data_IF_129757470287
#
_entry.id   IF_129757470287
#
_cell.length_a   1.000
_cell.length_b   1.000
_cell.length_c   1.000
_cell.angle_alpha   90.00
_cell.angle_beta   90.00
_cell.angle_gamma   90.00
#
_symmetry.space_group_name_H-M   'P 1'
#
loop_
_entity.id
_entity.type
_entity.pdbx_description
1 polymer ?
#
# COMPACT_ATOMS: atom_id res chain seq x y z
N UNK A 1 -12.15 -47.64 -14.23
CA UNK A 1 -11.65 -46.50 -13.40
C UNK A 1 -12.50 -44.76 -14.36
N UNK A 2 -13.74 -44.59 -14.39
CA UNK A 2 -14.53 -43.64 -14.97
C UNK A 2 -13.51 -42.19 -14.77
N UNK A 3 -13.45 -41.31 -15.40
CA UNK A 3 -12.89 -39.57 -15.30
C UNK A 3 -13.40 -39.26 -15.05
N UNK A 4 -13.66 -37.75 -13.90
CA UNK A 4 -14.42 -37.11 -13.32
C UNK A 4 -14.90 -36.28 -15.00
N UNK A 5 -15.76 -35.68 -15.28
CA UNK A 5 -15.98 -34.72 -16.40
C UNK A 5 -14.76 -33.82 -16.42
N UNK A 6 -14.87 -33.03 -14.95
CA UNK A 6 -13.43 -32.54 -15.30
C UNK A 6 -12.41 -32.38 -15.38
N UNK A 7 -12.20 -33.44 -15.58
CA UNK A 7 -11.04 -34.84 -16.23
C UNK A 7 -9.52 -33.92 -15.44
N UNK A 8 -9.15 -33.67 -14.05
CA UNK A 8 -8.44 -33.41 -13.19
C UNK A 8 -7.84 -35.16 -12.68
N UNK A 9 -9.33 -35.58 -11.78
CA UNK A 9 -8.81 -36.66 -11.06
C UNK A 9 -10.04 -37.60 -11.50
N UNK A 10 -9.64 -39.42 -10.92
CA UNK A 10 -10.74 -39.97 -11.26
C UNK A 10 -12.24 -40.23 -10.47
N UNK A 11 -13.00 -40.24 -10.94
CA UNK A 11 -13.93 -40.19 -10.39
C UNK A 11 -13.96 -41.09 -9.27
N UNK A 12 -14.97 -40.72 -7.93
CA UNK A 12 -15.94 -41.63 -6.95
C UNK A 12 -16.99 -42.24 -7.52
N UNK A 13 -17.90 -42.83 -6.44
CA UNK A 13 -19.13 -44.06 -7.02
C UNK A 13 -20.09 -42.49 -7.29
N UNK A 14 -20.00 -41.53 -7.35
CA UNK A 14 -20.75 -40.50 -7.70
C UNK A 14 -20.71 -39.75 -9.02
N UNK A 15 -19.46 -40.62 -9.50
CA UNK A 15 -19.29 -39.69 -11.07
C UNK A 15 -18.17 -38.64 -10.64
N UNK A 16 -17.91 -38.33 -9.50
CA UNK A 16 -17.36 -36.16 -9.05
C UNK A 16 -15.91 -37.07 -8.36
N UNK A 17 -15.10 -36.58 -8.97
CA UNK A 17 -13.70 -36.59 -8.24
C UNK A 17 -13.60 -35.54 -7.15
N UNK A 18 -12.31 -35.77 -5.68
CA UNK A 18 -12.45 -35.28 -4.59
C UNK A 18 -12.56 -33.51 -4.82
N UNK A 19 -11.81 -33.04 -5.51
CA UNK A 19 -11.65 -31.89 -6.05
C UNK A 19 -12.89 -31.07 -6.29
N UNK A 20 -13.46 -31.74 -7.74
CA UNK A 20 -14.78 -31.51 -8.09
C UNK A 20 -15.74 -31.40 -6.86
N UNK A 21 -16.15 -32.07 -5.80
CA UNK A 21 -16.53 -32.11 -4.34
C UNK A 21 -15.98 -30.94 -3.70
N UNK A 22 -14.57 -30.77 -3.27
CA UNK A 22 -14.58 -29.95 -2.48
C UNK A 22 -14.69 -28.05 -3.20
N UNK A 23 -14.64 -28.34 -4.40
CA UNK A 23 -15.15 -27.61 -5.42
C UNK A 23 -17.18 -26.64 -4.77
N UNK A 24 -17.33 -27.99 -4.82
CA UNK A 24 -19.23 -27.30 -4.32
C UNK A 24 -19.45 -27.33 -3.04
N UNK A 25 -18.29 -27.20 -2.00
CA UNK A 25 -18.44 -27.32 -0.68
C UNK A 25 -18.19 -25.76 -0.48
N UNK A 26 -19.34 -24.90 -0.30
CA UNK A 26 -19.96 -23.84 0.39
C UNK A 26 -20.49 -22.96 -1.20
N UNK A 27 -20.59 -24.13 -2.16
CA UNK A 27 -22.06 -23.45 -3.31
C UNK A 27 -23.04 -23.19 -2.74
N UNK A 28 -23.67 -24.03 -2.05
CA UNK A 28 -25.24 -24.12 -1.16
C UNK A 28 -25.39 -23.12 -0.41
N UNK A 29 -24.07 -22.19 0.15
CA UNK A 29 -24.38 -21.13 1.31
C UNK A 29 -24.11 -19.73 0.18
N UNK A 30 -24.13 -19.76 -1.17
CA UNK A 30 -23.99 -18.48 -1.66
C UNK A 30 -25.59 -17.99 -1.93
N UNK A 31 -25.53 -17.01 -1.86
CA UNK A 31 -26.44 -15.79 -1.63
C UNK A 31 -26.62 -15.53 -3.32
N UNK A 32 -26.47 -15.76 -4.23
CA UNK A 32 -26.36 -15.29 -5.10
C UNK A 32 -25.93 -16.26 -6.19
N UNK A 33 -26.73 -16.63 -7.32
CA UNK A 33 -27.13 -18.01 -8.12
C UNK A 33 -26.41 -18.03 -9.57
N UNK A 34 -25.48 -17.65 -10.13
CA UNK A 34 -24.99 -16.93 -11.27
C UNK A 34 -25.53 -18.44 -12.82
N UNK A 35 -26.62 -17.99 -13.56
CA UNK A 35 -26.63 -18.91 -14.38
C UNK A 35 -25.51 -18.75 -15.38
N UNK A 36 -25.66 -19.35 -16.38
CA UNK A 36 -24.64 -19.87 -17.51
C UNK A 36 -25.12 -18.15 -18.70
N UNK A 37 -25.95 -17.58 -18.84
CA UNK A 37 -26.36 -16.96 -19.66
C UNK A 37 -26.28 -15.58 -19.04
N UNK A 38 -26.24 -15.55 -17.24
CA UNK A 38 -25.80 -14.61 -17.05
C UNK A 38 -24.42 -14.10 -16.64
N UNK A 39 -23.67 -15.23 -16.81
CA UNK A 39 -22.26 -15.05 -16.79
C UNK A 39 -21.75 -14.62 -18.11
N UNK A 40 -22.16 -15.06 -19.69
CA UNK A 40 -22.20 -14.95 -20.97
C UNK A 40 -22.19 -13.61 -21.09
N UNK A 41 -23.01 -12.63 -20.12
CA UNK A 41 -23.51 -11.43 -20.38
C UNK A 41 -22.31 -10.73 -19.50
N UNK A 42 -22.34 -11.45 -18.30
CA UNK A 42 -20.96 -10.58 -17.49
C UNK A 42 -20.04 -10.53 -18.26
N UNK A 43 -19.26 -11.50 -19.16
CA UNK A 43 -18.34 -11.62 -19.79
C UNK A 43 -18.35 -10.68 -20.79
N UNK A 44 -19.26 -10.48 -22.02
CA UNK A 44 -19.43 -9.48 -22.70
C UNK A 44 -19.74 -7.88 -21.97
N UNK A 45 -20.25 -7.53 -21.04
CA UNK A 45 -19.90 -6.48 -20.17
C UNK A 45 -18.57 -5.49 -20.07
N UNK A 46 -17.61 -7.10 -19.39
CA UNK A 46 -16.14 -6.88 -19.49
C UNK A 46 -15.55 -6.73 -20.46
N UNK A 47 -15.68 -6.61 -21.89
CA UNK A 47 -15.36 -6.24 -23.42
C UNK A 47 -14.99 -5.39 -23.14
N UNK A 48 -15.72 -3.96 -22.73
CA UNK A 48 -16.39 -2.75 -22.99
C UNK A 48 -15.36 -2.05 -22.78
N UNK A 49 -15.29 -0.62 -22.64
CA UNK A 49 -14.61 0.82 -21.99
C UNK A 49 -15.43 0.43 -20.62
N UNK A 50 -14.41 1.54 -19.89
CA UNK A 50 -15.36 2.14 -18.73
C UNK A 50 -16.61 2.20 -18.13
N UNK A 51 -17.15 3.22 -19.17
CA UNK A 51 -18.19 4.01 -18.90
C UNK A 51 -19.38 2.39 -19.06
N UNK A 52 -19.34 1.79 -20.69
CA UNK A 52 -19.97 0.85 -21.34
C UNK A 52 -19.74 -0.03 -19.86
N UNK A 53 -18.84 -0.35 -19.48
CA UNK A 53 -19.60 -1.00 -18.13
C UNK A 53 -20.00 -0.96 -16.95
N UNK A 54 -19.72 0.29 -16.87
CA UNK A 54 -20.61 0.94 -15.72
C UNK A 54 -22.03 0.81 -15.97
N UNK A 55 -22.55 1.26 -17.19
CA UNK A 55 -23.91 1.08 -18.00
C UNK A 55 -24.24 -0.36 -17.90
N UNK A 56 -24.01 -1.29 -18.33
CA UNK A 56 -24.21 -2.79 -17.83
C UNK A 56 -24.29 -3.16 -17.09
N UNK A 57 -23.35 -3.26 -16.21
CA UNK A 57 -23.85 -3.59 -14.84
C UNK A 57 -24.87 -3.08 -14.01
N UNK A 58 -25.00 -1.67 -14.67
CA UNK A 58 -26.46 -1.37 -14.46
C UNK A 58 -27.57 -1.51 -14.52
N UNK A 59 -27.43 -2.51 -15.69
CA UNK A 59 -28.90 -3.13 -16.60
C UNK A 59 -28.93 -4.52 -15.77
N UNK A 60 -27.62 -4.99 -15.41
CA UNK A 60 -27.09 -6.48 -14.67
C UNK A 60 -28.03 -6.36 -13.47
N UNK A 61 -27.88 -5.18 -12.70
CA UNK A 61 -28.39 -4.82 -11.41
C UNK A 61 -30.19 -4.66 -11.82
N UNK A 62 -30.31 -4.31 -12.48
CA UNK A 62 -31.73 -3.40 -12.42
C UNK A 62 -32.82 -5.06 -12.51
N UNK A 63 -32.14 -5.64 -13.63
CA UNK A 63 -32.71 -6.75 -13.98
C UNK A 63 -32.82 -8.06 -12.86
N UNK A 64 -31.89 -8.21 -11.63
CA UNK A 64 -32.07 -9.29 -10.87
C UNK A 64 -32.14 -8.67 -9.52
N UNK A 65 -31.91 -7.70 -8.98
CA UNK A 65 -32.07 -7.09 -8.24
C UNK A 65 -30.89 -7.08 -7.28
N UNK A 66 -29.66 -8.03 -7.75
CA UNK A 66 -28.86 -7.91 -6.94
C UNK A 66 -27.53 -7.17 -6.72
N UNK A 67 -26.95 -6.98 -5.51
CA UNK A 67 -26.00 -5.46 -5.29
C UNK A 67 -24.92 -5.85 -6.38
N UNK A 68 -24.36 -4.92 -7.18
CA UNK A 68 -23.03 -5.00 -8.00
C UNK A 68 -21.68 -5.36 -7.15
N UNK A 69 -21.84 -5.53 -6.30
CA UNK A 69 -20.56 -6.45 -5.62
C UNK A 69 -20.78 -8.20 -5.91
N UNK A 70 -21.87 -8.59 -5.92
CA UNK A 70 -21.91 -9.82 -6.31
C UNK A 70 -21.62 -10.21 -7.85
N UNK A 71 -22.07 -8.99 -8.82
CA UNK A 71 -21.35 -9.21 -10.27
C UNK A 71 -19.34 -8.94 -10.56
N UNK A 72 -18.98 -8.16 -9.36
CA UNK A 72 -17.82 -7.95 -9.17
C UNK A 72 -16.80 -9.32 -9.00
N UNK A 73 -17.16 -9.81 -8.14
CA UNK A 73 -17.28 -10.84 -7.25
C UNK A 73 -17.13 -12.29 -8.37
N UNK A 74 -18.33 -12.39 -8.95
CA UNK A 74 -18.60 -13.24 -10.20
C UNK A 74 -17.41 -13.46 -11.08
N UNK A 75 -17.62 -12.33 -11.82
CA UNK A 75 -16.18 -10.75 -12.55
C UNK A 75 -14.90 -11.94 -11.94
N UNK A 76 -14.50 -11.65 -10.51
CA UNK A 76 -13.17 -12.14 -10.12
C UNK A 76 -12.91 -12.96 -10.44
N UNK A 77 -14.43 -14.30 -9.82
CA UNK A 77 -14.05 -16.13 -9.64
C UNK A 77 -13.73 -15.95 -11.42
N UNK A 78 -14.76 -15.62 -12.47
CA UNK A 78 -14.19 -15.62 -13.64
C UNK A 78 -12.92 -15.22 -14.49
N UNK A 79 -12.33 -15.09 -13.58
CA UNK A 79 -10.90 -14.20 -14.10
C UNK A 79 -11.17 -12.74 -15.17
N UNK A 80 -12.65 -11.96 -15.46
CA UNK A 80 -12.52 -11.39 -15.96
C UNK A 80 -12.05 -10.16 -15.90
N UNK A 81 -11.99 -9.62 -14.57
CA UNK A 81 -11.25 -8.38 -13.81
C UNK A 81 -9.82 -8.59 -14.31
N UNK A 82 -8.88 -8.68 -15.06
CA UNK A 82 -7.69 -7.99 -15.36
C UNK A 82 -7.88 -7.15 -14.18
N UNK A 83 -6.64 -7.64 -13.43
CA UNK A 83 -6.53 -6.54 -12.29
C UNK A 83 -5.83 -5.39 -12.82
N UNK A 84 -6.29 -4.30 -13.90
CA UNK A 84 -5.74 -3.35 -14.50
C UNK A 84 -5.92 -2.25 -14.68
N UNK A 85 -7.04 -1.88 -13.47
CA UNK A 85 -6.83 -0.68 -13.29
C UNK A 85 -5.65 0.09 -11.92
N UNK A 86 -4.88 -0.64 -11.74
CA UNK A 86 -4.01 -0.46 -10.84
C UNK A 86 -2.59 -0.26 -11.91
N UNK A 87 -2.21 0.61 -12.19
CA UNK A 87 -0.96 0.94 -12.90
C UNK A 87 -0.17 -0.17 -12.44
N UNK A 88 0.93 -0.62 -13.83
CA UNK A 88 1.41 -1.71 -13.77
C UNK A 88 2.87 -1.36 -13.00
N UNK A 89 3.63 -2.06 -12.15
CA UNK A 89 5.19 -1.44 -12.15
C UNK A 89 6.05 -1.33 -13.16
N UNK A 90 6.60 -0.42 -12.83
CA UNK A 90 7.51 -0.46 -14.36
C UNK A 90 8.69 -1.09 -13.88
N UNK A 91 9.99 -1.32 -14.64
CA UNK A 91 11.45 -2.04 -14.19
C UNK A 91 11.91 -0.48 -13.34
N UNK A 92 11.94 0.37 -13.76
CA UNK A 92 12.22 2.08 -13.31
C UNK A 92 12.35 2.09 -11.89
N UNK A 93 10.38 1.91 -11.65
CA UNK A 93 9.78 2.20 -10.25
C UNK A 93 9.82 1.23 -9.62
N UNK A 94 10.31 -0.52 -9.74
CA UNK A 94 11.31 -1.83 -9.13
C UNK A 94 12.52 -1.09 -8.75
N UNK A 95 13.04 -0.73 -9.44
CA UNK A 95 14.41 -0.35 -9.18
C UNK A 95 14.87 0.73 -7.92
N UNK A 96 13.95 1.66 -8.58
CA UNK A 96 14.13 2.92 -7.49
C UNK A 96 13.48 2.28 -6.31
N UNK A 97 12.41 1.59 -6.05
CA UNK A 97 12.17 0.77 -5.13
C UNK A 97 13.05 -0.33 -3.95
N UNK A 98 14.25 -0.83 -4.65
CA UNK A 98 14.95 -1.37 -4.58
C UNK A 98 16.37 -0.63 -3.65
N UNK A 99 16.37 0.15 -4.52
CA UNK A 99 17.47 1.39 -3.94
C UNK A 99 16.99 2.23 -2.42
N UNK A 100 15.73 2.59 -2.73
CA UNK A 100 15.82 4.03 -1.80
C UNK A 100 14.99 3.12 -0.36
N UNK A 101 14.57 1.69 -0.37
CA UNK A 101 13.75 1.04 0.38
C UNK A 101 14.50 1.53 1.80
N UNK A 102 14.67 1.56 3.08
CA UNK A 102 14.94 1.87 4.05
C UNK A 102 16.01 2.96 4.69
N UNK A 103 16.33 3.97 3.43
CA UNK A 103 16.84 5.04 3.41
C UNK A 103 16.11 6.26 3.19
N UNK A 104 15.14 6.06 2.47
CA UNK A 104 13.72 7.23 2.78
C UNK A 104 12.61 6.52 3.21
N UNK A 105 11.90 7.47 3.77
CA UNK A 105 10.84 7.25 4.16
C UNK A 105 9.62 6.43 2.80
N UNK A 106 8.94 5.79 2.83
CA UNK A 106 7.65 5.38 1.87
C UNK A 106 6.73 6.34 1.60
N UNK A 107 6.03 7.18 2.03
CA UNK A 107 5.91 8.92 1.68
C UNK A 107 6.89 9.51 0.66
N UNK A 108 7.82 9.70 1.10
CA UNK A 108 8.79 10.29 0.07
C UNK A 108 8.96 9.34 -1.12
N UNK A 109 8.96 8.07 -1.11
CA UNK A 109 9.24 7.32 -2.16
C UNK A 109 7.90 7.55 -3.08
N UNK A 110 6.73 7.16 -2.64
CA UNK A 110 5.67 7.58 -3.03
C UNK A 110 5.11 8.56 -3.40
N UNK A 111 5.51 9.93 -3.40
CA UNK A 111 5.64 11.23 -3.96
C UNK A 111 6.21 10.89 -5.25
N UNK A 112 7.65 10.76 -5.04
CA UNK A 112 8.52 10.48 -6.22
C UNK A 112 7.81 9.75 -7.53
N UNK A 113 7.28 8.36 -7.17
CA UNK A 113 7.11 7.27 -7.72
C UNK A 113 6.19 7.86 -8.58
N UNK A 114 5.00 9.09 -8.04
CA UNK A 114 3.32 9.24 -8.09
C UNK A 114 2.62 8.00 -8.07
N UNK A 115 3.14 7.70 -6.75
CA UNK A 115 1.72 6.35 -6.71
C UNK A 115 1.58 6.53 -4.65
N UNK A 116 0.49 5.82 -4.42
CA UNK A 116 0.15 6.04 -3.28
C UNK A 116 0.81 5.26 -2.39
N UNK A 117 1.50 5.51 -0.91
CA UNK A 117 1.74 4.85 0.47
C UNK A 117 1.52 3.41 0.39
N UNK A 118 0.25 3.05 0.42
CA UNK A 118 -0.32 1.89 0.19
C UNK A 118 0.24 0.76 -0.98
N UNK A 119 0.28 1.23 -1.99
CA UNK A 119 0.76 0.64 -3.51
C UNK A 119 2.24 0.32 -3.14
N UNK A 120 3.11 1.71 -2.47
CA UNK A 120 4.39 1.36 -2.62
C UNK A 120 4.61 0.14 -1.32
N UNK A 121 3.98 0.49 -0.20
CA UNK A 121 4.15 -0.63 0.94
C UNK A 121 3.98 -2.07 -0.03
N UNK A 122 2.65 -1.97 -0.40
CA UNK A 122 2.17 -3.68 -0.66
C UNK A 122 2.97 -4.12 -1.75
N UNK A 123 4.04 -3.52 -2.73
CA UNK A 123 4.75 -3.90 -3.97
C UNK A 123 6.42 -4.25 -2.44
N UNK A 124 6.81 -3.30 -1.97
CA UNK A 124 7.88 -3.94 -1.31
C UNK A 124 7.84 -5.01 -0.66
N UNK A 125 6.62 -4.97 0.04
CA UNK A 125 6.19 -6.54 1.13
C UNK A 125 6.23 -7.71 0.03
N UNK A 126 5.68 -7.25 -1.48
CA UNK A 126 5.61 -8.36 -2.35
C UNK A 126 7.13 -8.99 -2.96
N UNK A 127 8.14 -7.62 -2.70
CA UNK A 127 9.50 -7.67 -3.97
C UNK A 127 10.52 -8.66 -2.23
N UNK A 128 9.92 -8.94 -1.41
CA UNK A 128 10.40 -9.12 0.24
C UNK A 128 11.72 -8.73 0.55
N UNK A 129 11.54 -7.10 -0.19
CA UNK A 129 12.18 -6.01 0.50
C UNK A 129 11.89 -6.28 2.22
N UNK A 130 12.88 -6.76 3.08
CA UNK A 130 12.55 -7.19 4.53
C UNK A 130 13.50 -6.12 4.92
N UNK A 131 13.46 -5.06 4.23
CA UNK A 131 14.39 -3.95 5.94
C UNK A 131 12.56 -3.53 6.22
N UNK A 132 12.14 -4.01 7.04
CA UNK A 132 11.37 -3.19 7.99
C UNK A 132 11.28 -1.71 7.36
N UNK A 133 10.16 -1.29 6.85
CA UNK A 133 10.27 0.11 6.31
C UNK A 133 10.12 0.64 7.53
N UNK A 134 11.37 1.72 7.22
CA UNK A 134 12.06 1.98 8.63
C UNK A 134 11.18 3.67 8.53
N UNK A 135 9.82 3.69 9.32
CA UNK A 135 9.73 4.79 9.79
C UNK A 135 10.42 5.49 10.97
N UNK A 136 11.01 6.58 10.66
CA UNK A 136 12.29 7.53 11.24
C UNK A 136 13.39 7.76 10.62
N UNK A 137 14.34 8.73 11.45
CA UNK A 137 15.65 9.31 11.11
C UNK A 137 16.32 8.30 12.10
N UNK A 138 17.18 6.82 11.42
CA UNK A 138 18.44 6.99 12.21
C UNK A 138 19.19 7.94 12.49
N UNK A 139 20.57 7.79 13.55
CA UNK A 139 21.47 8.84 14.37
C UNK A 139 22.21 9.22 13.08
N UNK A 140 22.93 8.76 12.04
CA UNK A 140 23.27 9.08 11.06
C UNK A 140 22.38 9.64 10.15
N UNK A 141 21.37 9.53 9.57
CA UNK A 141 20.33 10.37 8.90
C UNK A 141 20.26 11.74 9.62
N UNK A 142 19.83 11.65 10.93
CA UNK A 142 20.48 12.69 11.59
C UNK A 142 21.83 13.83 12.04
N UNK A 143 22.70 12.75 11.76
CA UNK A 143 24.24 13.73 11.45
C UNK A 143 24.03 14.34 10.10
N UNK A 144 23.60 13.94 9.06
CA UNK A 144 23.64 14.16 8.15
C UNK A 144 23.26 15.49 7.75
N UNK A 145 21.63 15.02 8.31
CA UNK A 145 20.93 16.36 7.94
C UNK A 145 20.68 17.78 8.77
N UNK A 146 21.39 17.01 10.16
CA UNK A 146 21.93 18.70 11.28
C UNK A 146 23.50 18.74 10.47
N UNK A 147 24.03 18.10 10.08
CA UNK A 147 25.33 18.50 9.73
C UNK A 147 26.50 18.71 11.19
N UNK A 148 26.06 17.68 12.27
CA UNK A 148 26.65 17.86 13.14
C UNK A 148 26.66 16.29 13.81
N UNK A 149 27.61 16.16 14.60
CA UNK A 149 28.29 15.11 15.01
C UNK A 149 27.57 14.06 15.67
N UNK A 150 27.73 13.05 15.71
CA UNK A 150 26.97 11.57 16.10
C UNK A 150 26.79 11.44 17.42
N UNK A 151 28.28 11.60 18.19
CA UNK A 151 28.29 12.09 19.46
C UNK A 151 26.71 13.11 19.86
N UNK A 152 26.55 14.59 19.30
CA UNK A 152 25.71 15.00 19.79
C UNK A 152 24.26 14.68 19.46
N UNK A 153 24.08 13.83 18.41
CA UNK A 153 23.03 13.38 17.90
C UNK A 153 22.66 12.56 19.23
N UNK A 154 23.44 11.49 19.50
CA UNK A 154 23.52 10.53 20.60
C UNK A 154 22.96 11.50 22.38
N UNK A 155 23.35 12.18 22.43
CA UNK A 155 23.40 13.10 23.31
C UNK A 155 21.45 13.88 23.16
N UNK A 156 21.27 14.13 22.25
CA UNK A 156 19.98 14.75 22.21
C UNK A 156 18.76 13.67 22.09
N UNK A 157 19.25 12.00 22.26
CA UNK A 157 18.22 10.73 22.19
C UNK A 157 18.43 10.60 23.26
N UNK A 158 19.81 10.58 24.06
CA UNK A 158 19.87 10.20 25.65
C UNK A 158 19.03 11.21 26.44
N UNK A 159 19.27 12.63 26.42
CA UNK A 159 18.45 13.55 26.94
C UNK A 159 16.49 13.65 26.53
N UNK A 160 16.53 13.02 25.64
CA UNK A 160 15.10 12.88 25.22
C UNK A 160 14.68 13.69 24.43
N UNK A 161 15.17 14.90 24.15
CA UNK A 161 14.95 15.83 23.18
C UNK A 161 14.47 15.69 22.16
N UNK A 162 14.53 14.33 21.25
CA UNK A 162 14.22 14.01 20.51
C UNK A 162 12.66 12.76 20.21
N UNK A 163 12.41 12.88 22.03
CA UNK A 163 11.46 12.39 21.49
C UNK A 163 11.02 10.75 22.49
N UNK A 164 10.40 10.03 22.39
CA UNK A 164 10.53 8.63 22.81
C UNK A 164 10.90 8.01 21.35
N UNK A 165 12.40 7.31 21.71
CA UNK A 165 13.17 6.53 20.88
C UNK A 165 12.62 4.88 20.84
N UNK A 166 12.05 4.58 19.55
CA UNK A 166 12.04 2.94 19.58
C UNK A 166 13.44 2.65 19.83
N UNK A 167 13.51 1.40 20.48
CA UNK A 167 14.76 1.30 20.93
C UNK A 167 15.22 -0.10 19.96
N UNK A 168 13.80 -1.20 19.90
CA UNK A 168 14.52 -2.47 19.01
C UNK A 168 14.23 -2.43 17.68
N UNK A 169 15.11 -2.37 17.26
CA UNK A 169 16.15 -2.58 15.88
C UNK A 169 16.72 -1.43 15.39
N UNK A 170 17.49 -0.27 16.43
CA UNK A 170 18.58 0.74 16.49
C UNK A 170 17.50 1.90 16.49
N UNK A 171 18.19 2.86 17.04
CA UNK A 171 17.08 4.23 17.48
C UNK A 171 16.64 5.07 16.44
N UNK A 172 15.20 5.06 16.16
CA UNK A 172 14.59 5.67 15.22
C UNK A 172 14.02 6.54 15.83
N UNK A 173 14.12 8.11 15.10
CA UNK A 173 12.99 9.32 15.18
C UNK A 173 12.25 9.31 14.56
N UNK A 174 10.74 9.71 15.03
CA UNK A 174 9.86 10.07 13.94
C UNK A 174 10.09 11.47 13.55
N UNK A 175 9.28 11.86 12.67
CA UNK A 175 9.59 12.99 11.53
C UNK A 175 8.21 14.20 12.68
N UNK A 176 7.63 13.97 13.37
CA UNK A 176 7.11 14.74 14.21
C UNK A 176 7.79 15.15 15.28
N UNK A 177 8.79 14.14 16.22
CA UNK A 177 10.00 14.15 16.74
C UNK A 177 10.78 15.19 16.39
N UNK A 178 11.28 15.13 15.25
CA UNK A 178 12.12 15.65 14.32
C UNK A 178 11.53 17.25 14.07
N UNK A 179 10.39 16.80 13.40
CA UNK A 179 10.12 18.59 13.33
C UNK A 179 9.40 19.26 14.71
N UNK A 180 9.40 18.59 15.68
CA UNK A 180 9.27 19.40 17.36
C UNK A 180 10.40 19.94 18.14
N UNK A 181 11.14 18.92 17.76
CA UNK A 181 12.93 19.19 17.84
C UNK A 181 13.27 20.63 17.67
N UNK A 182 13.18 20.77 16.03
CA UNK A 182 13.49 22.03 14.97
C UNK A 182 13.09 23.24 15.77
N UNK A 183 12.13 23.17 15.92
CA UNK A 183 10.71 24.70 16.76
C UNK A 183 10.80 25.19 17.86
N UNK A 184 11.41 23.65 18.71
CA UNK A 184 11.54 24.06 20.41
C UNK A 184 12.68 24.35 21.04
N UNK A 185 14.20 23.89 19.81
CA UNK A 185 15.27 23.53 20.66
C UNK A 185 16.32 23.98 19.63
N UNK A 186 16.07 25.07 19.11
CA UNK A 186 17.01 25.84 17.80
C UNK A 186 18.17 26.13 18.11
N UNK A 187 18.75 26.43 19.67
CA UNK A 187 19.66 26.60 20.27
C UNK A 187 20.93 25.37 20.44
N UNK A 188 20.23 24.17 19.83
CA UNK A 188 20.86 23.30 20.06
C UNK A 188 21.56 22.97 18.59
N UNK A 189 21.18 23.21 17.36
CA UNK A 189 22.33 23.28 16.07
C UNK A 189 22.34 24.11 15.10
N UNK A 190 23.10 24.46 14.59
CA UNK A 190 23.68 25.75 13.59
C UNK A 190 22.30 25.45 12.84
N UNK A 191 22.07 26.40 12.16
CA UNK A 191 20.77 26.41 11.12
C UNK A 191 22.08 26.27 9.58
N UNK A 192 22.78 26.98 9.54
CA UNK A 192 23.73 27.18 8.59
C UNK A 192 24.49 26.17 7.88
N UNK A 193 24.78 24.72 9.33
CA UNK A 193 24.88 23.58 8.52
C UNK A 193 24.10 22.47 8.18
N UNK A 194 22.64 22.55 8.82
CA UNK A 194 22.02 21.83 8.42
C UNK A 194 21.47 22.11 6.70
N UNK A 195 21.20 20.82 6.31
CA UNK A 195 21.18 20.21 5.22
C UNK A 195 19.34 21.50 5.04
N UNK A 196 19.63 22.75 4.18
CA UNK A 196 18.18 23.25 4.26
C UNK A 196 17.46 22.99 3.12
N UNK A 197 17.35 21.81 1.90
CA UNK A 197 16.14 21.41 1.35
C UNK A 197 15.43 20.67 2.27
N UNK A 198 16.48 19.91 3.19
CA UNK A 198 15.46 18.60 4.35
C UNK A 198 15.15 19.58 5.43
N UNK A 199 15.44 20.63 6.21
CA UNK A 199 14.91 21.74 6.75
C UNK A 199 13.45 22.00 6.19
N UNK A 200 13.38 22.58 5.15
CA UNK A 200 11.90 23.02 4.19
C UNK A 200 11.03 21.97 4.44
N UNK A 201 11.87 21.10 4.25
CA UNK A 201 10.96 19.73 3.81
C UNK A 201 10.55 19.08 5.20
N UNK A 202 10.92 19.05 5.92
CA UNK A 202 10.41 18.37 7.13
C UNK A 202 9.61 19.42 7.65
N UNK A 203 9.32 21.02 7.67
CA UNK A 203 8.71 22.06 8.33
C UNK A 203 7.78 22.51 7.39
N UNK A 204 7.36 22.06 5.99
CA UNK A 204 6.79 22.88 5.08
C UNK A 204 6.06 21.51 4.83
N UNK A 205 6.64 20.39 4.62
CA UNK A 205 5.94 19.09 4.13
C UNK A 205 4.17 18.77 4.72
N UNK A 206 4.23 19.50 5.56
CA UNK A 206 2.80 19.83 6.44
C UNK A 206 2.19 21.04 5.52
N UNK A 207 1.57 21.02 4.43
CA UNK A 207 0.37 21.79 3.59
C UNK A 207 -0.28 22.51 4.75
N UNK A 208 -0.52 23.76 5.89
CA UNK A 208 -1.20 24.52 6.35
C UNK A 208 -0.43 25.05 7.41
N UNK A 209 -0.10 26.36 7.33
CA UNK A 209 -0.32 27.56 8.27
C UNK A 209 0.35 27.28 9.08
N UNK A 210 1.63 28.49 9.41
CA UNK A 210 2.00 28.72 10.63
C UNK A 210 0.84 29.07 11.12
N UNK A 211 0.30 28.75 12.38
CA UNK A 211 -0.49 29.30 13.44
C UNK A 211 0.22 30.36 13.65
N UNK A 212 0.31 31.65 13.44
CA UNK A 212 0.94 32.97 14.09
C UNK A 212 0.23 33.00 15.60
N UNK A 213 1.96 32.74 16.14
CA UNK A 213 1.54 33.63 17.95
C UNK A 213 0.56 35.00 17.40
N UNK A 214 -0.79 35.15 17.83
CA UNK A 214 -1.29 36.07 18.24
C UNK A 214 -0.76 36.56 19.31
N UNK A 215 -1.12 37.68 19.76
CA UNK A 215 -0.12 38.45 21.05
C UNK A 215 -0.75 38.18 22.07
N UNK A 216 0.24 38.15 23.39
CA UNK A 216 -0.10 39.68 23.67
C UNK A 216 1.23 40.19 24.28
#
# INVERSE_FOLDING_TARGET
MENCECGRENAGADGRCRLCRMGDYGRARRKYHFSDELRDELRRAYCHKKRELTAALDKLVRRTGWPRHAFKWEATRLRLTAMDHRRAWTPAEVEYLREYVGSLSLRRIAANLKRSVASVQARAEKLHLSRRPADGYSSHDLELAFGESNYKVRRWMERGLLGKVHRDGGCRVTDKNVSRFLLNHSAEYDLRRVDQEWYKGTLFARGGLIPGRGGK
#
